data_IF_970184350110
#
_entry.id   IF_970184350110
#
_cell.length_a   1.000
_cell.length_b   1.000
_cell.length_c   1.000
_cell.angle_alpha   90.00
_cell.angle_beta   90.00
_cell.angle_gamma   90.00
#
_symmetry.space_group_name_H-M   'P 1'
#
loop_
_entity.id
_entity.type
_entity.pdbx_description
1 polymer ?
#
# COMPACT_ATOMS: atom_id res chain seq x y z
N UNK A 1 13.95 0.41 -1.62
CA UNK A 1 12.29 0.11 -0.96
C UNK A 1 11.93 1.56 -0.96
N UNK A 2 10.55 1.47 -1.89
CA UNK A 2 9.92 2.76 -2.14
C UNK A 2 9.42 3.69 -0.95
N UNK A 3 8.70 3.17 0.47
CA UNK A 3 8.35 3.63 1.32
C UNK A 3 8.19 2.94 2.34
N UNK A 4 9.55 2.07 2.94
CA UNK A 4 9.35 1.23 4.41
C UNK A 4 8.56 0.03 4.67
N UNK A 5 7.91 -0.01 3.35
CA UNK A 5 6.81 -0.98 3.01
C UNK A 5 7.27 -2.34 2.39
N UNK A 6 7.12 -3.59 3.01
CA UNK A 6 7.44 -4.62 1.82
C UNK A 6 6.67 -5.17 1.19
N UNK A 7 6.95 -5.45 -0.07
CA UNK A 7 6.25 -6.34 -1.37
C UNK A 7 5.30 -7.20 -0.80
N UNK A 8 5.52 -7.61 0.10
CA UNK A 8 4.89 -8.73 0.43
C UNK A 8 3.54 -8.22 1.16
N UNK A 9 3.69 -6.80 1.57
CA UNK A 9 2.57 -6.51 2.39
C UNK A 9 1.80 -5.57 1.62
N UNK A 10 2.41 -5.00 0.90
CA UNK A 10 1.60 -4.32 0.02
C UNK A 10 0.71 -5.48 -0.67
N UNK A 11 1.12 -6.54 -1.13
CA UNK A 11 0.08 -7.47 -1.80
C UNK A 11 -0.31 -7.77 -0.51
N UNK A 12 -0.55 -7.90 0.63
CA UNK A 12 -1.15 -8.36 1.67
C UNK A 12 -2.73 -7.66 1.73
N UNK A 13 -1.89 -6.35 1.97
CA UNK A 13 -3.36 -4.95 1.69
C UNK A 13 -3.94 -5.29 1.12
N UNK A 14 -3.54 -5.70 -0.69
CA UNK A 14 -4.41 -5.15 -1.69
C UNK A 14 -5.62 -6.18 -1.90
N UNK A 15 -4.93 -7.76 -0.76
CA UNK A 15 -6.00 -8.79 -0.84
C UNK A 15 -7.09 -8.81 -0.53
N UNK A 16 -6.79 -8.08 1.39
CA UNK A 16 -7.68 -7.29 2.12
C UNK A 16 -8.52 -6.30 1.80
N UNK A 17 -8.06 -5.65 0.61
CA UNK A 17 -9.04 -4.76 -0.09
C UNK A 17 -8.94 -3.30 0.76
N UNK A 18 -7.55 -2.87 1.54
CA UNK A 18 -6.94 -2.34 2.44
C UNK A 18 -6.01 -1.16 1.82
N UNK A 19 -5.62 -1.57 0.44
CA UNK A 19 -4.95 -0.51 -0.34
C UNK A 19 -6.02 -0.12 -1.88
N UNK A 20 -5.83 0.82 -2.45
CA UNK A 20 -6.32 0.86 -3.96
C UNK A 20 -5.65 0.61 -4.85
N UNK A 21 -5.57 0.05 -5.80
CA UNK A 21 -4.68 -0.77 -7.16
C UNK A 21 -5.66 -1.00 -8.37
N UNK A 22 -4.67 -0.50 -9.00
CA UNK A 22 -4.62 -0.35 -10.14
C UNK A 22 -4.56 -1.92 -11.38
N UNK A 23 -4.80 -2.71 -11.84
CA UNK A 23 -4.40 -3.54 -12.93
C UNK A 23 -3.98 -3.30 -13.99
N UNK A 24 -3.11 -3.04 -14.54
CA UNK A 24 -2.77 -2.88 -15.97
C UNK A 24 -2.01 -4.22 -16.41
N UNK A 25 -3.11 -5.11 -17.46
CA UNK A 25 -2.54 -5.81 -18.11
C UNK A 25 -2.28 -7.41 -16.93
N UNK A 26 -0.97 -7.77 -16.67
CA UNK A 26 -0.28 -8.91 -15.74
C UNK A 26 -0.10 -7.87 -14.05
N UNK A 27 0.09 -6.64 -14.71
CA UNK A 27 0.55 -5.51 -13.62
C UNK A 27 -0.02 -5.23 -12.81
N UNK A 28 0.15 -5.15 -11.12
CA UNK A 28 -0.79 -4.16 -10.34
C UNK A 28 0.09 -3.08 -9.91
N UNK A 29 -0.40 -2.03 -9.84
CA UNK A 29 0.62 -1.26 -9.96
C UNK A 29 -0.67 -0.05 -8.80
N UNK A 30 -0.09 0.67 -7.92
CA UNK A 30 -0.25 1.12 -6.67
C UNK A 30 0.15 2.88 -6.66
N UNK A 31 -0.54 3.67 -6.58
CA UNK A 31 0.18 5.29 -6.30
C UNK A 31 0.26 5.23 -5.24
N UNK A 32 1.42 6.38 -5.30
CA UNK A 32 2.30 6.36 -4.02
C UNK A 32 1.64 7.08 -2.89
N UNK A 33 0.85 7.91 -3.05
CA UNK A 33 -0.06 9.21 -2.18
C UNK A 33 -1.03 7.62 -1.31
N UNK A 34 -1.63 6.79 -1.95
CA UNK A 34 -2.25 5.89 -0.94
C UNK A 34 -1.64 5.09 -0.38
N UNK A 35 -0.11 4.50 -0.79
CA UNK A 35 1.27 4.18 0.20
C UNK A 35 1.14 4.98 1.30
N UNK A 36 1.35 6.40 1.26
CA UNK A 36 1.88 7.27 2.00
C UNK A 36 0.61 7.70 3.13
N UNK A 37 -0.55 7.62 2.60
CA UNK A 37 -1.46 7.64 3.91
C UNK A 37 -1.58 6.10 4.74
N UNK A 38 -2.01 5.37 3.75
CA UNK A 38 -1.98 3.94 4.61
C UNK A 38 -0.91 4.09 6.24
N UNK A 39 0.61 4.38 5.49
CA UNK A 39 1.79 4.68 6.51
C UNK A 39 1.70 5.76 7.59
N UNK A 40 1.00 6.65 7.49
CA UNK A 40 0.78 8.17 7.86
C UNK A 40 -0.42 7.68 8.94
N UNK A 41 -1.31 7.28 8.49
CA UNK A 41 -2.67 6.57 9.29
C UNK A 41 -1.96 5.55 10.54
N UNK A 42 -1.22 4.77 9.87
CA UNK A 42 -0.42 3.75 10.96
C UNK A 42 0.59 4.47 12.20
N UNK A 43 0.82 5.44 11.71
CA UNK A 43 1.81 6.57 12.77
C UNK A 43 0.96 6.92 13.68
N UNK A 44 -0.14 7.33 13.61
CA UNK A 44 -1.01 8.11 14.02
C UNK A 44 -2.07 7.41 15.16
N UNK A 45 -2.07 5.79 14.69
CA UNK A 45 -2.70 5.07 15.96
C UNK A 45 -1.33 4.52 16.63
N UNK A 46 -0.33 4.88 16.65
CA UNK A 46 1.09 4.80 17.73
C UNK A 46 0.92 5.53 18.58
N UNK A 47 0.56 6.96 18.69
CA UNK A 47 1.10 7.92 19.21
C UNK A 47 -0.49 8.12 20.34
#
# INVERSE_FOLDING_TARGET
ELLGISEKQVFALKARGKLPFIKIGRSTRFEASDLRQFIDERKRIRT
#
